data_IF_733529998253
#
_entry.id   IF_733529998253
#
_cell.length_a   1.000
_cell.length_b   1.000
_cell.length_c   1.000
_cell.angle_alpha   90.00
_cell.angle_beta   90.00
_cell.angle_gamma   90.00
#
_symmetry.space_group_name_H-M   'P 1'
#
loop_
_entity.id
_entity.type
_entity.pdbx_description
1 polymer ?
#
# COMPACT_ATOMS: atom_id res chain seq x y z
N UNK A 1 -23.65 -0.06 14.15
CA UNK A 1 -23.44 0.85 12.64
C UNK A 1 -22.45 0.54 12.96
N UNK A 2 -21.15 1.20 13.43
CA UNK A 2 -19.74 0.81 13.00
C UNK A 2 -19.33 -0.52 13.41
N UNK A 3 -19.91 -1.57 13.87
CA UNK A 3 -19.54 -2.78 14.51
C UNK A 3 -20.26 -3.26 13.25
N UNK A 4 -21.32 -3.19 12.28
CA UNK A 4 -21.69 -3.87 11.42
C UNK A 4 -21.04 -3.66 10.02
N UNK A 5 -20.17 -2.25 9.97
CA UNK A 5 -19.50 -1.91 8.74
C UNK A 5 -17.85 -3.04 8.70
N UNK A 6 -17.80 -3.16 10.19
CA UNK A 6 -15.74 -3.94 10.33
C UNK A 6 -16.76 -5.44 10.24
N UNK A 7 -17.99 -5.94 10.52
CA UNK A 7 -18.30 -7.18 10.51
C UNK A 7 -18.34 -7.42 8.67
N UNK A 8 -19.02 -6.30 7.86
CA UNK A 8 -19.07 -6.93 6.62
C UNK A 8 -17.20 -6.63 6.08
N UNK A 9 -16.73 -6.44 6.66
CA UNK A 9 -14.75 -6.14 5.93
C UNK A 9 -14.38 -7.49 6.46
N UNK A 10 -14.28 -7.93 7.48
CA UNK A 10 -14.15 -9.25 8.84
C UNK A 10 -14.04 -10.48 7.55
N UNK A 11 -14.80 -11.24 6.98
CA UNK A 11 -14.89 -12.33 6.46
C UNK A 11 -13.59 -12.02 5.25
N UNK A 12 -12.94 -11.22 4.26
CA UNK A 12 -12.13 -10.59 3.44
C UNK A 12 -10.70 -10.82 4.22
N UNK A 13 -10.26 -11.97 4.06
CA UNK A 13 -8.30 -11.64 4.82
C UNK A 13 -7.26 -10.85 4.52
N UNK A 14 -6.82 -10.48 5.18
CA UNK A 14 -6.02 -8.94 4.80
C UNK A 14 -6.72 -8.11 4.68
N UNK A 15 -8.36 -7.73 4.43
CA UNK A 15 -8.78 -6.67 4.63
C UNK A 15 -8.87 -5.78 5.48
N UNK A 16 -8.25 -4.20 5.62
CA UNK A 16 -8.52 -3.22 6.74
C UNK A 16 -9.20 -2.50 5.90
N UNK A 17 -9.26 -1.47 6.94
CA UNK A 17 -10.06 0.28 6.47
C UNK A 17 -9.40 0.98 7.31
N UNK A 18 -8.71 2.18 6.53
CA UNK A 18 -8.12 3.37 6.73
C UNK A 18 -9.41 4.14 8.15
N UNK A 19 -8.86 4.92 9.02
CA UNK A 19 -9.32 5.58 9.85
C UNK A 19 -10.03 6.92 9.50
N UNK A 20 -10.17 7.15 8.45
CA UNK A 20 -10.59 8.13 7.50
C UNK A 20 -12.02 7.91 6.86
N UNK A 21 -11.68 6.38 6.16
CA UNK A 21 -12.88 5.82 5.40
C UNK A 21 -13.86 5.32 6.14
N UNK A 22 -13.57 4.40 7.49
CA UNK A 22 -14.44 4.00 8.81
C UNK A 22 -15.11 5.26 8.77
N UNK A 23 -14.71 6.93 8.85
CA UNK A 23 -15.28 7.98 9.38
C UNK A 23 -16.76 8.03 8.27
N UNK A 24 -15.53 8.36 7.00
CA UNK A 24 -16.63 8.39 6.25
C UNK A 24 -18.23 7.87 5.96
N UNK A 25 -17.52 6.17 5.80
CA UNK A 25 -18.96 5.15 6.22
C UNK A 25 -19.95 5.51 6.97
N UNK A 26 -19.14 5.63 8.45
CA UNK A 26 -20.30 5.76 9.45
C UNK A 26 -20.97 6.79 9.67
N UNK A 27 -20.63 7.79 8.86
CA UNK A 27 -21.49 9.26 8.44
C UNK A 27 -22.70 9.13 7.15
N UNK A 28 -21.83 8.39 6.24
CA UNK A 28 -22.80 8.07 4.55
C UNK A 28 -23.74 6.77 5.59
N UNK A 29 -23.78 6.06 6.70
CA UNK A 29 -24.58 5.21 6.70
C UNK A 29 -25.29 4.94 7.63
N UNK A 30 -24.99 6.50 8.72
CA UNK A 30 -25.93 7.13 9.69
C UNK A 30 -26.99 8.20 9.55
N UNK A 31 -26.56 8.83 8.59
CA UNK A 31 -27.20 10.20 7.60
C UNK A 31 -26.77 11.28 8.43
N UNK A 32 -25.81 11.02 9.45
CA UNK A 32 -25.38 12.23 9.93
C UNK A 32 -24.04 12.56 9.93
N UNK A 33 -23.99 13.86 8.95
CA UNK A 33 -22.71 14.66 9.00
C UNK A 33 -22.32 15.75 9.54
N UNK A 34 -21.10 15.49 9.95
CA UNK A 34 -19.86 16.77 10.72
C UNK A 34 -19.31 17.15 10.31
N UNK A 35 -18.64 18.16 10.62
CA UNK A 35 -17.05 18.26 9.90
C UNK A 35 -16.04 18.58 11.32
N UNK A 36 -16.75 17.94 12.01
CA UNK A 36 -15.53 17.80 13.04
C UNK A 36 -14.66 16.73 12.89
N UNK A 37 -13.10 17.01 12.52
CA UNK A 37 -12.20 16.32 12.56
C UNK A 37 -12.48 15.00 13.35
N UNK A 38 -11.88 13.76 12.05
CA UNK A 38 -11.97 12.36 12.53
C UNK A 38 -11.33 11.99 14.12
N UNK A 39 -10.37 12.64 14.22
CA UNK A 39 -9.72 12.19 15.42
C UNK A 39 -10.32 12.45 16.80
N UNK A 40 -11.66 13.47 16.38
CA UNK A 40 -12.31 14.01 17.86
C UNK A 40 -13.51 13.25 18.13
N UNK A 41 -13.87 12.11 17.20
CA UNK A 41 -15.16 11.33 17.68
C UNK A 41 -14.81 9.53 17.13
N UNK A 42 -14.28 9.40 16.21
CA UNK A 42 -14.18 8.16 15.70
C UNK A 42 -13.83 7.54 16.55
N UNK A 43 -12.30 7.85 17.49
CA UNK A 43 -12.51 6.74 18.94
C UNK A 43 -13.67 6.67 19.98
N UNK A 44 -14.40 7.13 20.25
CA UNK A 44 -15.19 6.78 21.05
C UNK A 44 -16.29 6.38 20.25
N UNK A 45 -16.39 6.31 18.74
CA UNK A 45 -17.10 5.17 17.91
C UNK A 45 -16.34 3.80 18.42
N UNK A 46 -15.18 3.81 17.78
CA UNK A 46 -14.38 2.61 18.53
C UNK A 46 -14.31 1.56 19.52
N UNK A 47 -14.05 2.79 20.54
CA UNK A 47 -14.87 2.05 21.95
C UNK A 47 -15.93 1.73 22.02
N UNK A 48 -17.12 2.03 21.90
CA UNK A 48 -18.96 1.70 21.80
C UNK A 48 -18.35 0.19 21.26
N UNK A 49 -17.91 0.27 19.54
CA UNK A 49 -17.57 -1.34 18.95
C UNK A 49 -16.85 -2.15 19.94
N UNK A 50 -15.88 -1.97 20.38
CA UNK A 50 -15.17 -2.35 21.09
C UNK A 50 -15.63 -2.88 23.09
N UNK A 51 -16.44 -2.86 23.27
CA UNK A 51 -17.52 -2.76 24.48
C UNK A 51 -18.55 -3.71 23.73
N UNK A 52 -18.95 -3.49 22.98
CA UNK A 52 -19.51 -4.32 22.08
C UNK A 52 -19.46 -5.85 21.73
N UNK A 53 -18.42 -5.86 21.14
CA UNK A 53 -17.37 -7.07 20.95
C UNK A 53 -16.89 -7.63 21.94
N UNK A 54 -16.68 -6.93 22.85
CA UNK A 54 -16.26 -7.57 24.88
C UNK A 54 -17.45 -8.20 24.98
N UNK A 55 -18.82 -7.82 25.19
CA UNK A 55 -20.41 -7.90 25.57
C UNK A 55 -20.50 -9.12 24.72
N UNK A 56 -20.47 -9.54 24.01
CA UNK A 56 -20.94 -10.67 22.85
C UNK A 56 -19.70 -11.57 23.14
N UNK A 57 -18.34 -11.16 23.13
CA UNK A 57 -17.70 -12.31 23.33
C UNK A 57 -16.98 -12.58 21.95
N UNK A 58 -17.05 -11.37 21.06
CA UNK A 58 -16.36 -11.86 19.56
C UNK A 58 -15.07 -11.17 20.12
N UNK A 59 -14.30 -11.44 18.78
CA UNK A 59 -12.65 -10.68 18.46
C UNK A 59 -12.94 -9.29 18.60
N UNK A 60 -12.35 -8.20 18.77
CA UNK A 60 -12.06 -6.79 18.84
C UNK A 60 -12.34 -6.45 17.51
N UNK A 61 -13.44 -6.31 16.53
CA UNK A 61 -13.38 -5.54 15.42
C UNK A 61 -12.93 -4.16 14.92
N UNK A 62 -12.22 -3.73 15.69
CA UNK A 62 -11.22 -2.69 16.05
C UNK A 62 -10.16 -2.90 15.29
N UNK A 63 -9.55 -3.85 15.63
CA UNK A 63 -8.19 -4.52 14.89
C UNK A 63 -8.15 -4.49 13.28
N UNK A 64 -9.08 -4.16 12.71
CA UNK A 64 -9.45 -4.06 11.16
C UNK A 64 -9.39 -2.72 11.01
N UNK A 65 -9.48 -1.53 12.12
CA UNK A 65 -8.92 -0.03 11.87
C UNK A 65 -7.27 0.41 11.34
N UNK A 66 -6.99 0.89 10.65
CA UNK A 66 -5.89 1.34 10.65
C UNK A 66 -5.81 2.45 11.40
N UNK A 67 -4.24 2.39 11.67
CA UNK A 67 -4.12 4.14 12.59
C UNK A 67 -4.67 5.31 11.81
N UNK A 68 -4.56 6.46 12.15
CA UNK A 68 -4.56 7.57 11.72
C UNK A 68 -3.76 8.05 11.29
N UNK A 69 -3.76 8.80 9.99
CA UNK A 69 -2.74 9.06 8.38
C UNK A 69 -2.15 7.69 8.04
N UNK A 70 -2.22 6.46 8.54
CA UNK A 70 -2.16 5.63 7.69
C UNK A 70 -3.26 5.35 6.72
N UNK A 71 -2.02 4.72 5.35
CA UNK A 71 -3.10 4.14 4.33
C UNK A 71 -3.67 2.77 4.98
N UNK A 72 -4.77 2.16 4.27
CA UNK A 72 -4.79 0.56 4.27
C UNK A 72 -3.63 -0.30 3.99
N UNK A 73 -3.06 -1.32 4.61
CA UNK A 73 -2.19 -2.42 4.68
C UNK A 73 -2.84 -3.57 4.41
N UNK A 74 -1.95 -4.14 3.45
CA UNK A 74 -2.25 -5.51 3.64
C UNK A 74 -1.35 -6.38 4.50
N UNK A 75 -0.35 -5.23 5.30
CA UNK A 75 -0.03 -6.33 6.49
C UNK A 75 -1.09 -6.58 7.62
N UNK A 76 -1.18 -7.92 8.06
CA UNK A 76 -2.33 -9.02 8.76
C UNK A 76 -1.51 -8.97 9.93
N UNK A 77 -2.12 -8.27 11.21
CA UNK A 77 -1.53 -8.65 12.40
C UNK A 77 -1.92 -9.59 13.12
N UNK A 78 -1.12 -10.53 14.31
CA UNK A 78 -2.05 -11.80 14.91
C UNK A 78 -3.34 -11.25 15.25
N UNK A 79 -3.80 -10.38 15.70
CA UNK A 79 -5.00 -9.83 16.28
C UNK A 79 -6.12 -9.75 15.41
N UNK A 80 -5.59 -9.10 13.61
CA UNK A 80 -6.38 -9.20 12.78
C UNK A 80 -6.85 -10.01 12.50
N UNK A 81 -5.69 -11.01 12.68
CA UNK A 81 -5.58 -12.62 11.62
C UNK A 81 -6.69 -13.27 12.69
N UNK A 82 -7.05 -13.17 13.70
CA UNK A 82 -7.71 -13.66 14.83
C UNK A 82 -9.24 -13.26 14.40
N UNK A 83 -9.16 -12.47 14.44
CA UNK A 83 -10.75 -11.42 13.36
C UNK A 83 -10.97 -12.21 12.62
N UNK A 84 -10.16 -11.83 11.47
CA UNK A 84 -10.14 -12.67 10.35
C UNK A 84 -11.07 -14.38 10.39
N UNK A 85 -10.35 -15.07 11.05
CA UNK A 85 -10.60 -16.50 11.67
C UNK A 85 -11.66 -16.32 12.01
N UNK A 86 -12.59 -15.97 13.00
CA UNK A 86 -13.71 -16.21 13.62
C UNK A 86 -14.69 -15.70 12.75
N UNK A 87 -14.44 -14.43 11.97
CA UNK A 87 -15.67 -13.97 11.20
C UNK A 87 -15.21 -14.91 9.86
N UNK A 88 -15.25 -15.81 9.36
CA UNK A 88 -14.71 -17.26 8.83
C UNK A 88 -14.01 -16.83 7.49
N UNK A 89 -13.00 -15.85 7.49
CA UNK A 89 -12.11 -15.95 6.63
C UNK A 89 -11.27 -17.07 5.73
N UNK A 90 -11.39 -16.79 4.29
CA UNK A 90 -10.48 -18.00 3.49
C UNK A 90 -8.59 -17.50 3.94
N UNK A 91 -8.63 -17.75 4.54
CA UNK A 91 -6.73 -17.62 5.09
C UNK A 91 -6.26 -19.09 3.91
N UNK A 92 -5.18 -18.19 3.57
CA UNK A 92 -4.20 -18.87 2.52
C UNK A 92 -3.65 -19.83 3.39
N UNK A 93 -3.40 -21.43 2.83
CA UNK A 93 -2.24 -21.65 3.25
C UNK A 93 -1.00 -21.35 3.13
N UNK A 94 -0.25 -20.64 4.21
CA UNK A 94 1.16 -20.23 3.84
C UNK A 94 2.69 -21.48 4.05
N UNK A 95 1.85 -22.02 4.86
CA UNK A 95 2.49 -23.34 5.02
C UNK A 95 3.09 -24.20 3.53
N UNK A 96 1.89 -24.57 2.68
CA UNK A 96 1.80 -25.19 1.47
C UNK A 96 2.81 -24.70 0.51
N UNK A 97 3.84 -25.38 0.21
CA UNK A 97 4.99 -24.87 -0.54
C UNK A 97 4.78 -24.21 -1.86
N UNK A 98 5.44 -23.60 -2.18
CA UNK A 98 4.76 -22.25 -3.37
C UNK A 98 4.58 -22.43 -4.92
N UNK A 99 3.66 -23.17 -5.29
CA UNK A 99 3.53 -24.05 -6.68
C UNK A 99 3.89 -22.70 -7.43
N UNK A 100 3.90 -21.76 -6.86
CA UNK A 100 4.40 -20.76 -8.35
C UNK A 100 5.26 -20.38 -8.68
N UNK A 101 6.75 -21.06 -8.52
CA UNK A 101 7.72 -21.24 -8.75
C UNK A 101 8.44 -21.71 -9.47
N UNK A 102 7.24 -22.84 -10.11
CA UNK A 102 7.41 -23.86 -11.44
C UNK A 102 6.68 -23.91 -12.55
N UNK A 103 5.89 -22.67 -12.75
CA UNK A 103 5.30 -21.73 -13.90
C UNK A 103 5.83 -20.76 -14.75
N UNK A 104 7.20 -21.11 -14.89
CA UNK A 104 8.05 -20.18 -16.12
C UNK A 104 9.36 -20.66 -16.03
N UNK A 105 10.02 -21.71 -16.60
CA UNK A 105 11.30 -22.61 -17.32
C UNK A 105 10.67 -21.88 -18.19
N UNK A 106 10.46 -21.20 -19.38
CA UNK A 106 10.19 -20.68 -20.14
C UNK A 106 11.82 -20.78 -21.05
N UNK A 107 11.99 -21.99 -21.74
CA UNK A 107 13.42 -22.08 -22.57
C UNK A 107 13.78 -20.63 -22.47
N UNK A 108 14.89 -20.75 -22.33
CA UNK A 108 16.01 -19.72 -22.85
C UNK A 108 15.99 -19.69 -24.50
N UNK A 109 15.20 -19.22 -24.77
CA UNK A 109 15.25 -18.90 -26.21
C UNK A 109 16.41 -17.80 -26.41
N UNK A 110 17.55 -17.77 -26.83
CA UNK A 110 18.59 -16.98 -26.94
C UNK A 110 18.20 -16.05 -27.32
N UNK A 111 17.78 -14.91 -26.68
CA UNK A 111 18.18 -13.45 -26.52
C UNK A 111 19.19 -12.92 -27.83
N UNK A 112 19.25 -12.93 -28.72
CA UNK A 112 20.04 -12.50 -29.15
C UNK A 112 20.54 -11.01 -28.57
N UNK A 113 21.90 -10.61 -28.45
CA UNK A 113 22.48 -9.19 -27.62
C UNK A 113 21.40 -7.95 -28.61
N UNK A 114 20.67 -7.44 -28.23
CA UNK A 114 20.48 -6.16 -29.14
C UNK A 114 21.38 -5.46 -28.49
N UNK A 115 22.31 -4.86 -29.78
CA UNK A 115 23.26 -4.12 -29.44
C UNK A 115 23.14 -2.74 -28.62
N UNK A 116 24.04 -2.70 -27.41
CA UNK A 116 23.93 -1.04 -26.99
C UNK A 116 23.83 -0.03 -27.56
N UNK A 117 22.96 0.43 -27.62
CA UNK A 117 23.15 2.27 -28.13
C UNK A 117 24.17 2.91 -27.26
N UNK A 118 25.02 3.40 -28.93
CA UNK A 118 26.44 3.91 -28.43
C UNK A 118 26.65 5.46 -27.36
N UNK A 119 27.18 5.21 -26.61
CA UNK A 119 26.86 6.47 -25.58
C UNK A 119 27.35 8.07 -26.31
N UNK A 120 26.77 8.79 -26.11
CA UNK A 120 27.15 10.01 -26.63
C UNK A 120 28.42 10.65 -26.62
N UNK A 121 29.33 10.53 -27.39
CA UNK A 121 30.60 10.96 -27.45
C UNK A 121 30.93 12.98 -26.87
N UNK A 122 31.05 12.42 -26.00
CA UNK A 122 31.27 13.69 -25.13
C UNK A 122 32.25 14.87 -25.62
N UNK A 123 31.30 16.34 -26.18
CA UNK A 123 32.38 16.73 -26.79
C UNK A 123 33.57 17.66 -26.08
N UNK A 124 34.95 17.67 -26.82
CA UNK A 124 36.16 18.28 -25.82
C UNK A 124 35.12 19.90 -25.22
N UNK A 125 36.00 20.03 -24.42
CA UNK A 125 35.40 21.73 -23.49
C UNK A 125 36.62 22.54 -23.35
N UNK A 126 36.55 23.47 -23.89
CA UNK A 126 38.10 24.72 -24.08
C UNK A 126 38.36 24.87 -22.45
N UNK A 127 39.51 24.16 -22.38
CA UNK A 127 40.49 24.80 -21.20
C UNK A 127 40.66 26.13 -20.59
N UNK A 128 40.49 27.14 -21.35
CA UNK A 128 40.21 28.31 -21.37
C UNK A 128 39.25 29.29 -20.95
N UNK A 129 37.93 28.77 -21.51
CA UNK A 129 36.43 29.67 -21.50
C UNK A 129 35.82 28.57 -21.22
N UNK A 130 36.00 27.60 -21.18
CA UNK A 130 35.17 25.86 -20.55
C UNK A 130 33.71 25.99 -21.40
N UNK A 131 33.84 26.29 -22.69
CA UNK A 131 32.32 26.12 -23.53
C UNK A 131 32.63 24.71 -24.86
N UNK A 132 31.90 24.33 -24.74
CA UNK A 132 31.80 23.11 -25.90
C UNK A 132 32.38 23.28 -26.83
N UNK A 133 33.37 22.86 -27.33
CA UNK A 133 33.66 23.13 -28.62
C UNK A 133 33.58 21.50 -29.68
N UNK A 134 33.93 22.23 -31.15
CA UNK A 134 33.68 21.00 -31.88
C UNK A 134 35.23 20.50 -32.00
N UNK A 135 34.73 19.18 -32.90
CA UNK A 135 36.00 17.89 -32.86
C UNK A 135 36.95 18.82 -33.57
N UNK A 136 37.08 19.65 -34.30
CA UNK A 136 37.94 20.06 -34.59
C UNK A 136 39.27 20.79 -33.31
N UNK A 137 39.12 21.03 -32.18
CA UNK A 137 39.61 21.24 -30.99
C UNK A 137 39.59 22.77 -31.10
N UNK A 138 39.66 23.66 -31.88
CA UNK A 138 39.75 24.99 -32.12
C UNK A 138 38.35 25.77 -31.25
N UNK A 139 38.96 26.67 -30.45
CA UNK A 139 38.19 27.79 -29.84
C UNK A 139 38.13 29.01 -30.75
N UNK A 140 36.70 29.75 -31.51
CA UNK A 140 36.69 30.65 -31.80
C UNK A 140 36.47 32.12 -31.13
N UNK A 141 36.22 31.57 -29.93
CA UNK A 141 36.11 32.84 -28.64
C UNK A 141 37.21 33.18 -27.84
N UNK A 142 38.34 32.36 -28.07
CA UNK A 142 39.77 32.57 -27.21
C UNK A 142 40.58 33.15 -28.04
N UNK A 143 40.61 33.95 -29.24
CA UNK A 143 41.27 34.67 -29.82
C UNK A 143 42.71 35.21 -29.30
#
# INVERSE_FOLDING_TARGET
>A
MAHDILEEIAPRYGRSIAFDDLAHEVQRRSGIMTDLPTLQWVPDVLTEVGDRCQESGEPRLTELVDAPGNRSTDAVTPARLECHQAYGAKIPDFDAPNRRSSRGARSATTRTPRPKAAEPRRRPVCPSCFLEVPESGICDNCD
#
